data_IF_819194024422
#
_entry.id   IF_819194024422
#
_cell.length_a   1.000
_cell.length_b   1.000
_cell.length_c   1.000
_cell.angle_alpha   90.00
_cell.angle_beta   90.00
_cell.angle_gamma   90.00
#
_symmetry.space_group_name_H-M   'P 1'
#
loop_
_entity.id
_entity.type
_entity.pdbx_description
1 polymer ?
#
# COMPACT_ATOMS: atom_id res chain seq x y z
N UNK A 1 19.02 10.10 -7.45
CA UNK A 1 19.47 8.75 -6.46
C UNK A 1 18.91 7.71 -7.38
N UNK A 2 19.72 6.17 -7.51
CA UNK A 2 18.66 5.58 -7.89
C UNK A 2 18.63 4.67 -7.07
N UNK A 3 17.46 3.69 -7.20
CA UNK A 3 16.59 2.94 -6.09
C UNK A 3 17.38 1.86 -5.67
N UNK A 4 18.48 1.30 -6.66
CA UNK A 4 19.69 0.53 -5.78
C UNK A 4 20.63 1.58 -4.70
N UNK A 5 20.89 2.87 -4.97
CA UNK A 5 21.36 3.44 -4.09
C UNK A 5 20.87 3.47 -2.87
N UNK A 6 19.71 3.55 -2.91
CA UNK A 6 18.42 3.74 -1.83
C UNK A 6 18.61 2.51 -1.15
N UNK A 7 18.47 1.35 -1.48
CA UNK A 7 18.52 -0.26 -1.02
C UNK A 7 19.77 -0.32 -0.35
N UNK A 8 21.07 -0.23 -0.85
CA UNK A 8 22.12 0.33 0.06
C UNK A 8 22.14 0.86 0.91
N UNK A 9 21.52 2.24 1.50
CA UNK A 9 21.71 2.66 2.48
C UNK A 9 21.01 1.67 3.11
N UNK A 10 19.11 1.68 2.82
CA UNK A 10 18.61 1.05 3.94
C UNK A 10 19.08 -0.14 4.07
N UNK A 11 19.47 -1.50 3.71
CA UNK A 11 20.49 -2.66 4.12
C UNK A 11 21.30 -2.20 4.91
N UNK A 12 22.26 -1.04 4.99
CA UNK A 12 23.44 -0.71 5.76
C UNK A 12 23.10 -0.18 7.06
N UNK A 13 21.62 0.05 7.16
CA UNK A 13 21.11 0.73 8.67
C UNK A 13 20.53 -0.28 9.37
N UNK A 14 18.95 -0.83 7.91
CA UNK A 14 18.04 -1.99 8.60
C UNK A 14 18.39 -3.24 8.54
N UNK A 15 19.59 -3.60 8.04
CA UNK A 15 20.29 -5.23 7.94
C UNK A 15 19.03 -6.19 7.51
N UNK A 16 18.82 -7.00 8.52
CA UNK A 16 17.73 -8.34 8.13
C UNK A 16 16.48 -7.44 8.08
N UNK A 17 15.97 -6.36 8.07
CA UNK A 17 14.47 -5.52 7.92
C UNK A 17 14.47 -5.38 6.53
N UNK A 18 15.41 -5.60 5.74
CA UNK A 18 15.15 -5.38 4.20
C UNK A 18 15.16 -6.87 3.49
N UNK A 19 13.99 -7.46 3.50
CA UNK A 19 14.45 -8.94 3.04
C UNK A 19 14.60 -9.16 1.75
N UNK A 20 14.27 -8.33 0.94
CA UNK A 20 14.34 -8.79 -0.61
C UNK A 20 14.53 -7.02 -1.46
N UNK A 21 15.26 -7.59 -3.08
CA UNK A 21 15.20 -6.26 -3.15
C UNK A 21 14.83 -6.52 -4.68
N UNK A 22 13.96 -6.08 -5.15
CA UNK A 22 14.06 -6.28 -7.01
C UNK A 22 13.70 -5.23 -7.73
N UNK A 23 14.80 -5.08 -8.29
CA UNK A 23 15.68 -4.11 -9.41
C UNK A 23 15.48 -4.55 -11.74
N UNK A 24 15.20 -6.09 -11.78
CA UNK A 24 14.74 -6.13 -13.02
C UNK A 24 13.30 -5.80 -13.71
N UNK A 25 12.59 -5.95 -12.44
CA UNK A 25 11.23 -5.29 -12.84
C UNK A 25 10.96 -4.24 -13.44
N UNK A 26 10.23 -4.16 -14.00
CA UNK A 26 9.26 -2.40 -14.50
C UNK A 26 8.81 -1.60 -13.48
N UNK A 27 8.74 -2.35 -12.26
CA UNK A 27 8.89 -1.50 -10.91
C UNK A 27 9.53 -2.01 -9.77
N UNK A 28 10.95 -1.10 -9.76
CA UNK A 28 12.05 -1.75 -9.03
C UNK A 28 11.63 -1.17 -7.30
N UNK A 29 11.52 -2.34 -7.04
CA UNK A 29 11.60 -2.03 -5.38
C UNK A 29 12.34 -2.89 -4.54
N UNK A 30 11.99 -2.34 -3.32
CA UNK A 30 12.97 -3.10 -2.21
C UNK A 30 11.62 -3.50 -0.89
N UNK A 31 11.86 -4.25 -0.39
CA UNK A 31 11.33 -5.29 0.33
C UNK A 31 11.77 -5.34 1.92
N UNK A 32 10.53 -4.38 2.79
CA UNK A 32 10.92 -4.53 4.34
C UNK A 32 9.72 -5.68 4.93
N UNK A 33 10.40 -5.97 5.89
CA UNK A 33 9.39 -6.60 6.98
C UNK A 33 8.66 -5.89 7.66
N UNK A 34 7.44 -6.32 7.82
CA UNK A 34 6.19 -5.35 8.37
C UNK A 34 6.34 -4.83 9.52
N UNK A 35 7.08 -5.30 10.69
CA UNK A 35 7.35 -5.04 11.79
C UNK A 35 8.25 -3.73 12.00
N UNK A 36 9.21 -3.80 11.14
CA UNK A 36 10.30 -2.66 10.72
C UNK A 36 9.55 -1.79 10.23
N UNK A 37 8.47 -1.33 8.92
CA UNK A 37 7.92 0.19 8.12
C UNK A 37 7.57 0.91 8.69
N UNK A 38 7.30 1.36 9.96
CA UNK A 38 7.11 2.13 10.68
C UNK A 38 8.50 3.00 10.84
N UNK A 39 9.67 2.32 11.28
CA UNK A 39 10.96 3.01 11.42
C UNK A 39 11.52 2.90 9.99
N UNK A 40 11.56 1.85 9.01
CA UNK A 40 12.29 2.94 7.72
C UNK A 40 11.62 3.45 6.98
N UNK A 41 10.07 3.81 7.03
CA UNK A 41 9.34 4.79 6.59
C UNK A 41 9.48 6.37 7.43
N UNK A 42 9.67 6.17 8.43
CA UNK A 42 10.12 7.94 9.09
C UNK A 42 12.19 7.81 8.70
N UNK A 43 12.43 7.10 8.85
CA UNK A 43 13.67 7.13 8.31
C UNK A 43 13.91 7.68 6.35
N UNK A 44 12.81 6.36 5.50
CA UNK A 44 13.08 7.65 4.19
C UNK A 44 12.50 8.68 4.32
N UNK A 45 11.68 9.54 4.85
CA UNK A 45 10.91 10.82 4.92
C UNK A 45 12.68 11.60 5.52
N UNK A 46 13.00 11.32 6.95
CA UNK A 46 14.28 12.67 7.28
C UNK A 46 15.05 12.39 7.29
N UNK A 47 16.23 10.99 6.75
CA UNK A 47 16.99 11.15 6.19
C UNK A 47 17.91 12.02 4.83
N UNK A 48 18.43 13.02 5.16
CA UNK A 48 19.24 13.88 5.14
C UNK A 48 19.19 13.04 3.34
N UNK A 49 19.92 12.44 3.05
CA UNK A 49 20.20 11.77 1.60
C UNK A 49 18.95 11.33 1.00
N UNK A 50 17.98 10.91 1.33
CA UNK A 50 16.93 10.30 0.92
C UNK A 50 15.49 11.39 0.62
N UNK A 51 15.50 12.13 1.43
CA UNK A 51 14.15 13.20 1.83
C UNK A 51 12.91 12.43 1.25
N UNK A 52 12.40 11.39 1.48
CA UNK A 52 11.35 10.93 0.22
C UNK A 52 10.43 11.56 1.20
N UNK A 53 9.74 12.28 1.12
CA UNK A 53 8.81 13.63 1.54
C UNK A 53 7.45 12.92 0.67
N UNK A 54 7.36 12.51 -0.14
CA UNK A 54 5.95 12.40 -0.69
C UNK A 54 6.05 11.05 -1.18
N UNK A 55 4.57 10.63 -0.39
CA UNK A 55 3.83 9.30 -1.25
C UNK A 55 3.12 9.58 -2.17
N UNK A 56 3.22 8.78 -3.72
CA UNK A 56 2.49 9.27 -4.54
C UNK A 56 1.59 8.38 -4.63
N UNK A 57 1.86 6.91 -3.75
CA UNK A 57 0.50 6.18 -3.95
C UNK A 57 1.05 5.06 -2.85
N UNK A 58 -0.25 4.63 -2.56
CA UNK A 58 -0.52 3.01 -1.73
C UNK A 58 -1.03 2.32 -2.82
N UNK A 59 -0.58 1.13 -3.08
CA UNK A 59 -0.80 -0.13 -3.90
C UNK A 59 -1.53 -0.78 -3.42
N UNK A 60 -2.46 -1.87 -3.13
CA UNK A 60 -2.82 -3.06 -2.53
C UNK A 60 -2.69 -4.12 -3.85
N UNK A 61 -2.01 -5.44 -3.65
CA UNK A 61 -1.94 -6.28 -4.27
C UNK A 61 -1.66 -7.65 -3.62
N UNK A 62 -2.78 -8.60 -4.42
CA UNK A 62 -3.17 -10.27 -4.15
C UNK A 62 -2.00 -11.00 -4.66
N UNK A 63 -1.46 -11.75 -3.63
CA UNK A 63 -0.93 -12.79 -4.84
C UNK A 63 -1.58 -13.91 -3.62
N UNK A 64 -2.42 -14.06 -4.32
CA UNK A 64 -3.20 -15.51 -4.25
C UNK A 64 -2.74 -16.97 -3.94
N UNK A 65 -1.62 -17.18 -5.05
CA UNK A 65 -0.80 -18.12 -5.21
C UNK A 65 0.13 -18.36 -4.11
N UNK A 66 0.64 -17.14 -3.66
CA UNK A 66 1.30 -17.35 -2.39
C UNK A 66 0.54 -17.18 -1.08
N UNK A 67 -0.31 -17.57 -0.80
CA UNK A 67 -0.81 -16.68 0.14
C UNK A 67 -0.41 -15.46 0.62
N UNK A 68 -0.43 -14.36 0.14
CA UNK A 68 0.15 -13.14 0.77
C UNK A 68 -0.63 -12.02 0.26
N UNK A 69 -0.75 -10.84 0.79
CA UNK A 69 -0.70 -9.78 -0.02
C UNK A 69 0.39 -8.84 0.56
N UNK A 70 0.44 -7.94 -0.08
CA UNK A 70 1.05 -6.77 -0.21
C UNK A 70 0.77 -5.18 -0.41
N UNK A 71 1.34 -4.27 0.52
CA UNK A 71 1.36 -2.97 0.14
C UNK A 71 2.47 -2.42 -0.51
N UNK A 72 2.15 -1.63 -1.67
CA UNK A 72 3.82 -1.07 -2.52
C UNK A 72 3.52 0.68 -2.24
N UNK A 73 4.28 1.29 -1.88
CA UNK A 73 4.26 2.39 -1.23
C UNK A 73 5.01 2.93 -2.24
N UNK A 74 4.85 4.03 -3.28
CA UNK A 74 5.36 4.86 -4.09
C UNK A 74 5.94 5.83 -3.48
N UNK A 75 7.06 5.88 -3.61
CA UNK A 75 7.72 7.26 -2.78
C UNK A 75 8.35 8.30 -3.77
N UNK A 76 8.45 9.43 -3.52
CA UNK A 76 9.73 10.47 -4.30
C UNK A 76 9.90 11.58 -3.49
N UNK A 77 10.97 12.09 -3.44
CA UNK A 77 11.64 13.17 -3.15
C UNK A 77 11.58 14.43 -3.99
N UNK A 78 10.75 15.17 -3.71
CA UNK A 78 10.84 16.62 -4.07
C UNK A 78 11.33 17.51 -3.55
N UNK A 79 12.23 18.40 -4.32
CA UNK A 79 12.91 19.64 -4.15
C UNK A 79 12.56 20.91 -4.58
N UNK A 80 12.87 22.09 -3.88
CA UNK A 80 13.13 23.60 -4.69
C UNK A 80 14.15 23.25 -5.63
N UNK A 81 13.69 23.71 -7.19
CA UNK A 81 14.24 23.65 -7.78
C UNK A 81 15.44 24.70 -7.83
N UNK A 82 16.60 24.28 -8.86
CA UNK A 82 17.50 25.48 -8.78
C UNK A 82 17.48 27.40 -9.35
N UNK A 83 16.35 27.31 -9.77
CA UNK A 83 16.40 28.19 -10.51
C UNK A 83 14.63 28.59 -10.24
N UNK A 84 14.01 29.91 -10.53
CA UNK A 84 12.82 30.50 -10.34
C UNK A 84 11.95 29.70 -11.53
N UNK A 85 12.23 29.04 -12.52
CA UNK A 85 11.09 28.38 -13.45
C UNK A 85 11.32 26.71 -13.26
N UNK A 86 12.20 26.18 -12.02
CA UNK A 86 12.15 25.09 -11.62
C UNK A 86 11.60 24.72 -10.45
N UNK A 87 10.12 24.83 -10.33
CA UNK A 87 9.33 24.98 -8.99
C UNK A 87 9.83 24.13 -8.11
N UNK A 88 9.80 22.95 -8.42
CA UNK A 88 10.24 21.61 -7.82
C UNK A 88 10.20 20.47 -8.45
N UNK A 89 11.74 20.14 -8.04
CA UNK A 89 12.38 18.95 -9.42
C UNK A 89 12.28 17.47 -8.30
N UNK A 90 11.42 16.49 -9.13
CA UNK A 90 11.69 15.11 -8.61
C UNK A 90 13.40 14.67 -8.36
N UNK A 91 14.25 14.51 -6.95
CA UNK A 91 15.33 14.03 -7.14
C UNK A 91 15.71 12.78 -6.64
N UNK A 92 14.40 11.94 -6.12
CA UNK A 92 14.63 10.40 -5.92
C UNK A 92 13.12 9.84 -6.33
N UNK A 93 13.02 8.35 -6.48
CA UNK A 93 12.08 8.30 -6.21
C UNK A 93 12.54 6.33 -6.45
N UNK A 94 11.32 5.61 -5.20
CA UNK A 94 12.03 4.17 -4.76
C UNK A 94 10.04 3.62 -4.76
N UNK A 95 9.97 2.72 -4.74
CA UNK A 95 8.64 1.76 -4.56
C UNK A 95 8.85 1.04 -3.38
N UNK A 96 8.68 0.52 -2.16
CA UNK A 96 9.09 -0.13 -1.06
C UNK A 96 7.45 -0.77 -0.91
N UNK A 97 7.95 -2.33 -0.85
CA UNK A 97 6.95 -3.16 -0.64
C UNK A 97 6.91 -4.11 0.23
N UNK A 98 5.53 -4.09 1.21
CA UNK A 98 5.45 -4.72 2.44
C UNK A 98 4.91 -5.34 2.06
N UNK A 99 5.26 -7.22 2.39
CA UNK A 99 4.27 -8.55 2.54
C UNK A 99 3.66 -9.23 3.56
N UNK A 100 2.40 -9.40 3.53
CA UNK A 100 2.12 -9.90 4.67
C UNK A 100 1.41 -11.26 4.54
N UNK A 101 0.39 -11.74 5.44
CA UNK A 101 -0.09 -13.40 5.34
C UNK A 101 -1.60 -13.17 4.66
N UNK A 102 -2.35 -13.34 3.97
CA UNK A 102 -3.50 -13.59 3.83
C UNK A 102 -4.35 -13.78 4.82
N UNK A 103 -4.08 -14.90 5.82
CA UNK A 103 -4.98 -14.69 7.11
C UNK A 103 -4.50 -14.05 7.77
N UNK A 104 -3.44 -13.31 7.81
CA UNK A 104 -3.35 -12.24 9.47
C UNK A 104 -2.54 -10.94 8.67
N UNK A 105 -3.18 -10.41 7.84
CA UNK A 105 -3.05 -9.41 7.02
C UNK A 105 -3.06 -7.76 7.56
N UNK A 106 -1.88 -8.05 8.56
CA UNK A 106 -1.66 -6.86 8.72
C UNK A 106 -0.23 -6.01 8.89
N UNK A 107 -0.33 -4.60 8.64
CA UNK A 107 0.56 -3.76 8.12
C UNK A 107 0.35 -2.46 9.24
N UNK A 108 1.31 -2.16 9.78
CA UNK A 108 1.52 -0.87 10.24
C UNK A 108 1.63 0.44 10.08
N UNK A 109 0.11 1.26 9.97
CA UNK A 109 0.00 2.05 9.65
C UNK A 109 1.35 3.42 9.56
N UNK A 110 1.41 3.73 8.22
CA UNK A 110 2.25 4.84 8.07
C UNK A 110 1.84 6.64 7.94
N UNK A 111 0.20 6.46 8.29
CA UNK A 111 -0.39 7.93 8.03
C UNK A 111 0.35 9.05 8.84
N UNK A 112 1.27 8.92 9.92
CA UNK A 112 2.16 9.73 10.95
C UNK A 112 3.18 10.38 10.58
N UNK A 113 3.72 9.31 9.61
CA UNK A 113 4.83 10.00 7.90
C UNK A 113 4.07 10.87 7.14
N UNK A 114 3.64 10.21 6.64
CA UNK A 114 2.87 10.77 5.20
C UNK A 114 1.13 10.95 5.26
N UNK A 115 0.51 12.20 5.95
CA UNK A 115 -0.50 12.42 5.29
C UNK A 115 -1.50 11.54 4.65
N UNK A 116 -1.19 11.81 3.18
CA UNK A 116 -1.48 10.78 2.37
C UNK A 116 -1.76 8.98 2.33
N UNK A 117 -1.02 8.85 3.03
CA UNK A 117 -1.15 7.22 3.65
C UNK A 117 -2.83 7.16 4.45
N UNK A 118 -3.67 7.82 5.17
CA UNK A 118 -4.58 8.06 5.60
C UNK A 118 -5.66 7.51 4.63
N UNK A 119 -5.72 8.06 3.25
CA UNK A 119 -6.89 7.86 2.17
C UNK A 119 -6.59 6.55 1.67
N UNK A 120 -5.35 6.44 1.29
CA UNK A 120 -4.60 5.17 0.63
C UNK A 120 -4.59 3.75 1.86
N UNK A 121 -4.53 3.94 2.84
CA UNK A 121 -4.40 2.68 3.64
C UNK A 121 -6.20 2.45 3.49
N UNK A 122 -6.70 3.37 4.03
CA UNK A 122 -7.92 3.30 3.76
C UNK A 122 -8.63 2.20 2.88
N UNK A 123 -8.34 3.19 1.50
CA UNK A 123 -8.41 1.85 0.27
C UNK A 123 -8.43 0.67 -0.25
N UNK A 124 -7.11 0.78 0.92
CA UNK A 124 -6.17 -0.51 0.11
C UNK A 124 -7.03 -1.19 1.18
N UNK A 125 -7.07 -0.84 2.24
CA UNK A 125 -7.89 -2.04 3.27
C UNK A 125 -9.47 -2.20 2.80
N UNK A 126 -10.58 -1.18 2.26
CA UNK A 126 -11.95 -1.83 1.80
C UNK A 126 -11.59 -2.28 0.32
N UNK A 127 -10.65 -2.37 -0.43
CA UNK A 127 -10.85 -3.03 -1.71
C UNK A 127 -10.09 -4.38 -1.73
N UNK A 128 -9.06 -4.92 -0.86
CA UNK A 128 -8.28 -5.44 -0.82
C UNK A 128 -8.18 -6.59 1.00
N UNK A 129 -8.72 -5.75 2.05
CA UNK A 129 -8.92 -6.45 3.01
C UNK A 129 -7.19 -6.22 3.77
N UNK A 130 -6.30 -5.64 3.44
CA UNK A 130 -4.96 -5.11 4.38
C UNK A 130 -5.19 -4.54 5.05
N UNK A 131 -5.17 -4.80 6.88
CA UNK A 131 -5.49 -3.98 7.91
C UNK A 131 -4.20 -2.94 8.35
N UNK A 132 -4.57 -1.82 8.56
CA UNK A 132 -3.17 -1.25 9.02
C UNK A 132 -3.63 -0.53 10.46
N UNK A 133 -2.71 -1.08 11.22
CA UNK A 133 -2.45 -1.20 12.37
C UNK A 133 -2.47 0.69 12.71
N UNK A 134 -2.79 0.89 14.14
CA UNK A 134 -2.98 2.23 14.50
C UNK A 134 -2.98 3.24 13.42
N UNK A 135 -4.16 2.95 12.75
CA UNK A 135 -4.21 3.84 11.41
C UNK A 135 -5.05 4.89 12.67
N UNK A 136 -5.15 6.06 12.20
CA UNK A 136 -5.88 7.44 12.85
C UNK A 136 -7.27 7.60 12.87
N UNK A 137 -7.81 6.83 11.52
CA UNK A 137 -9.46 6.77 11.43
C UNK A 137 -10.06 5.23 10.92
N UNK A 138 -9.66 4.59 12.10
CA UNK A 138 -9.68 2.95 12.97
C UNK A 138 -11.44 3.36 13.12
N UNK A 139 -12.41 2.08 12.78
CA UNK A 139 -13.28 1.80 13.65
C UNK A 139 -13.09 0.38 14.68
N UNK A 140 -14.12 -0.03 15.29
CA UNK A 140 -13.99 -1.06 15.88
C UNK A 140 -14.92 -2.19 14.71
N UNK A 141 -14.44 -3.08 14.47
CA UNK A 141 -15.17 -4.00 14.05
C UNK A 141 -15.70 -5.68 14.42
N UNK A 142 -16.23 -6.53 13.90
CA UNK A 142 -16.16 -7.86 14.44
C UNK A 142 -14.95 -8.57 14.14
N UNK A 143 -14.10 -8.79 13.61
CA UNK A 143 -12.75 -9.03 13.81
C UNK A 143 -11.56 -8.44 14.22
N UNK A 144 -11.89 -6.72 15.39
CA UNK A 144 -11.36 -6.62 15.77
C UNK A 144 -11.03 -5.14 15.21
N UNK A 145 -10.16 -3.90 15.68
CA UNK A 145 -9.86 -2.58 14.74
C UNK A 145 -9.35 -2.81 12.82
N UNK A 146 -9.82 -1.93 12.49
CA UNK A 146 -9.55 -1.73 11.38
C UNK A 146 -9.86 -0.07 10.71
N UNK A 147 -9.19 0.24 9.41
CA UNK A 147 -9.43 1.58 9.12
C UNK A 147 -10.84 1.31 8.36
N UNK A 148 -11.44 3.21 8.56
CA UNK A 148 -12.64 2.80 7.92
C UNK A 148 -13.28 2.94 6.72
N UNK A 149 -14.03 2.30 5.85
CA UNK A 149 -14.26 2.09 4.81
C UNK A 149 -14.41 3.45 4.00
N UNK A 150 -14.40 3.92 3.05
CA UNK A 150 -14.34 4.67 1.84
C UNK A 150 -14.85 5.15 0.59
N UNK A 151 -15.01 3.56 0.25
CA UNK A 151 -15.84 3.01 -1.50
C UNK A 151 -16.68 2.60 -0.93
N UNK A 152 -16.82 1.02 -0.83
CA UNK A 152 -17.68 0.38 -0.68
C UNK A 152 -18.57 0.96 0.62
N UNK A 153 -20.19 0.52 0.37
CA UNK A 153 -20.85 0.68 0.78
C UNK A 153 -20.81 0.34 2.56
N UNK A 154 -21.41 0.44 3.81
CA UNK A 154 -20.70 -0.29 5.54
C UNK A 154 -21.49 -1.34 5.36
N UNK A 155 -22.36 -1.60 4.58
CA UNK A 155 -22.84 -3.17 4.76
C UNK A 155 -22.47 -3.99 3.54
N UNK A 156 -21.11 -3.73 3.18
CA UNK A 156 -20.87 -4.11 1.54
C UNK A 156 -19.99 -5.58 2.34
N UNK A 157 -20.02 -6.93 2.32
CA UNK A 157 -19.71 -7.92 2.92
C UNK A 157 -18.16 -8.20 1.78
N UNK A 158 -17.29 -8.48 2.57
CA UNK A 158 -16.11 -9.07 1.88
C UNK A 158 -14.94 -7.75 1.36
N UNK A 159 -14.05 -8.01 0.75
CA UNK A 159 -13.89 -7.10 -0.09
C UNK A 159 -13.18 -7.27 -1.63
N UNK A 160 -13.72 -6.74 -2.51
CA UNK A 160 -14.35 -6.31 -3.65
C UNK A 160 -12.93 -6.96 -4.93
N UNK A 161 -11.88 -6.32 -4.81
CA UNK A 161 -10.47 -6.80 -5.45
C UNK A 161 -9.79 -7.96 -4.83
N UNK A 162 -10.04 -8.72 -4.07
CA UNK A 162 -9.83 -9.96 -3.83
C UNK A 162 -9.95 -10.69 -5.53
N UNK A 163 -8.82 -11.51 -5.57
CA UNK A 163 -8.96 -12.37 -7.10
C UNK A 163 -9.40 -13.53 -6.53
N UNK A 164 -10.06 -13.84 -5.52
CA UNK A 164 -11.03 -15.04 -5.05
C UNK A 164 -12.29 -14.67 -4.58
N UNK A 165 -12.34 -13.16 -4.87
CA UNK A 165 -14.07 -12.74 -4.41
C UNK A 165 -15.15 -13.42 -5.07
N UNK A 166 -16.30 -13.99 -4.18
CA UNK A 166 -17.38 -14.17 -5.17
C UNK A 166 -18.08 -12.73 -5.16
N UNK A 167 -18.37 -12.30 -5.96
CA UNK A 167 -19.59 -11.35 -6.47
C UNK A 167 -20.84 -11.42 -5.63
N UNK A 168 -21.66 -10.81 -5.00
CA UNK A 168 -22.96 -11.37 -4.99
C UNK A 168 -23.89 -11.04 -5.87
N UNK A 169 -25.25 -12.05 -5.50
CA UNK A 169 -25.88 -12.48 -7.10
C UNK A 169 -27.05 -10.74 -7.14
N UNK A 170 -26.84 -10.76 -6.10
CA UNK A 170 -27.83 -9.88 -5.97
C UNK A 170 -27.27 -8.40 -4.82
N UNK A 171 -27.69 -7.29 -4.34
CA UNK A 171 -27.45 -5.99 -3.97
C UNK A 171 -28.77 -5.72 -3.38
N UNK A 172 -29.37 -5.41 -2.53
CA UNK A 172 -30.51 -4.32 -1.93
C UNK A 172 -31.55 -4.69 -2.97
N UNK A 173 -32.33 -6.28 -3.13
CA UNK A 173 -32.91 -6.49 -3.85
C UNK A 173 -33.07 -6.16 -5.53
N UNK A 174 -31.58 -5.86 -5.72
CA UNK A 174 -31.14 -5.33 -7.23
C UNK A 174 -30.08 -6.92 -7.39
N UNK A 175 -30.85 -7.31 -8.71
CA UNK A 175 -30.08 -8.50 -9.34
C UNK A 175 -28.71 -7.68 -9.98
N UNK A 176 -27.05 -8.48 -9.77
CA UNK A 176 -25.81 -8.47 -10.33
C UNK A 176 -25.91 -8.80 -11.64
N UNK A 177 -27.23 -9.62 -11.92
CA UNK A 177 -27.08 -10.07 -13.53
C UNK A 177 -27.55 -9.21 -14.36
N UNK A 178 -27.11 -9.26 -15.18
CA UNK A 178 -27.79 -8.36 -17.03
C UNK A 178 -28.75 -9.44 -17.43
N UNK A 179 -29.79 -8.52 -18.35
CA UNK A 179 -30.73 -9.10 -18.85
C UNK A 179 -30.17 -9.96 -20.34
N UNK A 180 -28.99 -9.80 -20.48
CA UNK A 180 -27.99 -10.70 -21.79
C UNK A 180 -27.25 -11.96 -20.90
N UNK A 181 -27.59 -12.23 -20.33
CA UNK A 181 -26.95 -13.38 -19.16
C UNK A 181 -24.91 -13.61 -19.46
N UNK A 182 -24.76 -12.23 -19.76
CA UNK A 182 -23.22 -12.19 -19.38
C UNK A 182 -22.51 -11.85 -17.99
N UNK A 183 -22.73 -12.87 -17.24
CA UNK A 183 -21.58 -12.99 -16.21
C UNK A 183 -20.30 -12.11 -16.55
N UNK A 184 -19.92 -10.72 -15.84
CA UNK A 184 -18.38 -10.59 -16.14
C UNK A 184 -17.55 -11.59 -16.02
N UNK A 185 -16.62 -12.10 -17.08
CA UNK A 185 -15.93 -12.73 -17.11
C UNK A 185 -15.21 -12.49 -15.65
N UNK A 186 -15.00 -13.45 -14.68
CA UNK A 186 -13.73 -13.87 -13.72
C UNK A 186 -12.64 -13.81 -14.47
N UNK A 187 -11.88 -12.79 -13.84
CA UNK A 187 -10.09 -12.49 -14.46
C UNK A 187 -9.23 -13.48 -13.66
#
# INVERSE_FOLDING_TARGET
MAPEETAEILKGTFGASITDTEFESAHPRVVVAADAWPEVAAFLRDDERLQLNFLRSISAVDYLEDDKFAAVYDLASYRPGKTDSDAWALTNAVAIQVLVDRNDPHIPSVAHVWRAADWHEREAYDLMGVIFDNHPDSVEGLNGFHPRRILCPDDWEGHPLQKDYAFPMEYHGIPAVTELNQTRPIH
#
